data_IF_689391717871
#
_entry.id   IF_689391717871
#
_cell.length_a   1.000
_cell.length_b   1.000
_cell.length_c   1.000
_cell.angle_alpha   90.00
_cell.angle_beta   90.00
_cell.angle_gamma   90.00
#
_symmetry.space_group_name_H-M   'P 1'
#
loop_
_entity.id
_entity.type
_entity.pdbx_description
1 polymer ?
#
# COMPACT_ATOMS: atom_id res chain seq x y z
N UNK A 1 22.12 -28.94 -2.74
CA UNK A 1 21.59 -27.82 -1.79
C UNK A 1 20.45 -27.53 -1.56
N UNK A 2 19.97 -27.29 -0.35
CA UNK A 2 18.87 -27.34 0.35
C UNK A 2 18.13 -25.66 -0.53
N UNK A 3 16.81 -26.21 -0.90
CA UNK A 3 15.73 -24.73 -1.28
C UNK A 3 16.24 -23.53 -0.27
N UNK A 4 16.16 -23.59 0.86
CA UNK A 4 16.35 -22.76 2.36
C UNK A 4 17.52 -21.93 2.09
N UNK A 5 18.63 -22.72 0.97
CA UNK A 5 20.06 -21.59 1.02
C UNK A 5 20.14 -20.30 -0.17
N UNK A 6 18.72 -20.79 -1.14
CA UNK A 6 18.48 -19.80 -2.91
C UNK A 6 18.08 -18.42 -1.95
N UNK A 7 17.35 -17.99 -0.72
CA UNK A 7 16.47 -17.30 -0.17
C UNK A 7 17.40 -15.76 0.30
N UNK A 8 18.71 -16.49 1.08
CA UNK A 8 18.94 -15.60 1.40
C UNK A 8 20.10 -14.44 0.61
N UNK A 9 20.40 -14.84 -0.58
CA UNK A 9 21.27 -14.16 -1.29
C UNK A 9 20.54 -13.12 -2.37
N UNK A 10 19.29 -13.09 -2.01
CA UNK A 10 18.58 -11.93 -2.56
C UNK A 10 18.30 -11.16 -1.83
N UNK A 11 17.99 -10.83 -0.46
CA UNK A 11 18.00 -9.85 0.32
C UNK A 11 19.47 -8.45 0.19
N UNK A 12 20.33 -9.05 0.26
CA UNK A 12 21.25 -8.01 -0.54
C UNK A 12 21.65 -7.63 -1.52
N UNK A 13 20.70 -7.60 -2.88
CA UNK A 13 20.97 -6.95 -4.04
C UNK A 13 20.07 -6.22 -4.10
N UNK A 14 18.96 -5.77 -3.43
CA UNK A 14 17.94 -4.75 -2.88
C UNK A 14 19.14 -3.46 -2.20
N UNK A 15 19.45 -3.96 -2.08
CA UNK A 15 20.33 -2.78 -0.70
C UNK A 15 21.18 -1.90 -1.57
N UNK A 16 22.12 -1.73 -2.64
CA UNK A 16 22.72 -1.68 -3.60
C UNK A 16 22.24 -0.28 -4.53
N UNK A 17 21.27 0.26 -4.81
CA UNK A 17 21.03 1.81 -5.58
C UNK A 17 20.14 2.41 -4.38
N UNK A 18 21.33 3.29 -3.67
CA UNK A 18 20.87 4.42 -3.02
C UNK A 18 21.55 5.29 -1.63
N UNK A 19 22.55 4.90 -1.97
CA UNK A 19 23.67 5.21 -0.95
C UNK A 19 24.50 6.72 -1.25
N UNK A 20 23.79 7.50 -1.03
CA UNK A 20 24.84 8.97 -0.69
C UNK A 20 24.49 9.39 0.11
N UNK A 21 25.37 10.08 0.92
CA UNK A 21 25.12 10.82 2.66
C UNK A 21 24.41 11.68 3.03
N UNK A 22 23.68 12.28 3.73
CA UNK A 22 22.72 13.50 4.02
C UNK A 22 23.98 13.99 5.53
N UNK A 23 24.54 15.56 4.45
CA UNK A 23 25.34 16.31 4.76
C UNK A 23 24.39 17.47 5.58
N UNK A 24 24.63 17.74 6.78
CA UNK A 24 23.85 18.96 7.37
C UNK A 24 24.39 20.24 6.96
N UNK A 25 23.38 21.11 6.50
CA UNK A 25 23.32 22.63 6.73
C UNK A 25 22.33 23.48 7.02
N UNK A 26 22.30 23.73 8.45
CA UNK A 26 21.10 25.14 8.92
C UNK A 26 21.62 26.14 8.46
N UNK A 27 20.86 26.81 8.11
CA UNK A 27 20.71 28.43 9.12
C UNK A 27 19.23 29.39 8.70
N UNK A 28 18.42 29.64 9.65
CA UNK A 28 17.51 30.17 9.76
C UNK A 28 16.89 31.20 8.82
N UNK A 29 15.78 31.63 8.05
CA UNK A 29 15.43 33.35 8.30
C UNK A 29 13.88 32.55 8.91
N UNK A 30 13.24 33.98 9.88
CA UNK A 30 11.78 34.14 10.16
C UNK A 30 11.21 34.86 9.41
N UNK A 31 10.01 34.16 8.76
CA UNK A 31 8.71 35.35 8.21
C UNK A 31 7.56 34.82 8.94
N UNK A 32 6.88 35.79 9.71
CA UNK A 32 5.85 35.93 10.40
C UNK A 32 4.37 35.51 9.83
N UNK A 33 3.07 34.46 10.34
CA UNK A 33 2.05 34.36 9.86
C UNK A 33 0.87 35.21 9.33
N UNK A 34 1.09 34.92 8.05
CA UNK A 34 -0.76 35.59 7.36
C UNK A 34 -1.51 34.92 7.63
N UNK A 35 -2.39 35.28 8.53
CA UNK A 35 -3.98 34.97 8.89
C UNK A 35 -4.81 34.64 7.09
N UNK A 36 -5.14 33.85 7.08
CA UNK A 36 -6.48 32.93 6.07
C UNK A 36 -7.42 32.89 6.95
N UNK A 37 -8.53 33.09 6.77
CA UNK A 37 -9.88 33.48 7.09
C UNK A 37 -10.73 32.17 6.54
N UNK A 38 -11.33 31.33 7.52
CA UNK A 38 -12.16 30.36 7.23
C UNK A 38 -13.49 30.89 6.37
N UNK A 39 -13.69 30.46 5.11
CA UNK A 39 -14.70 30.71 4.42
C UNK A 39 -15.22 29.09 4.35
N UNK A 40 -16.35 28.73 4.98
CA UNK A 40 -17.20 27.34 4.86
C UNK A 40 -18.05 27.42 4.11
N UNK A 41 -18.29 27.00 2.92
CA UNK A 41 -19.15 26.98 1.90
C UNK A 41 -19.80 25.52 1.81
N UNK A 42 -21.50 25.69 2.01
CA UNK A 42 -22.00 24.61 2.39
C UNK A 42 -22.26 23.39 0.71
N UNK A 43 -21.66 22.35 0.98
CA UNK A 43 -21.57 21.45 -0.44
C UNK A 43 -23.15 20.82 -0.83
N UNK A 44 -23.57 20.98 -1.77
CA UNK A 44 -25.08 20.15 -1.66
C UNK A 44 -24.64 18.91 -2.06
N UNK A 45 -25.47 17.95 -1.20
CA UNK A 45 -26.09 16.69 -1.53
C UNK A 45 -26.25 16.53 -2.88
N UNK A 46 -25.45 15.42 -3.72
CA UNK A 46 -25.13 15.19 -4.50
C UNK A 46 -25.81 13.79 -5.28
N UNK A 47 -26.55 14.30 -6.00
CA UNK A 47 -27.75 12.87 -6.51
C UNK A 47 -26.66 12.49 -7.43
N UNK A 48 -26.24 10.35 -7.70
CA UNK A 48 -25.61 9.90 -8.02
C UNK A 48 -26.19 9.75 -9.75
N UNK A 49 -26.11 10.92 -10.60
CA UNK A 49 -26.19 10.35 -12.12
C UNK A 49 -25.15 9.13 -12.45
N UNK A 50 -25.72 8.53 -13.67
CA UNK A 50 -25.09 7.89 -14.06
C UNK A 50 -23.63 8.06 -14.74
N UNK A 51 -22.32 7.66 -14.12
CA UNK A 51 -21.31 7.86 -14.88
C UNK A 51 -21.17 8.19 -16.43
N UNK A 52 -19.98 9.00 -16.73
CA UNK A 52 -20.28 9.16 -18.62
C UNK A 52 -19.33 8.24 -19.77
N UNK A 53 -20.13 7.73 -20.88
CA UNK A 53 -19.09 6.53 -21.11
C UNK A 53 -17.97 7.00 -21.55
N UNK A 54 -17.00 5.83 -21.12
CA UNK A 54 -15.42 5.98 -20.94
C UNK A 54 -15.28 5.95 -19.56
N UNK A 55 -16.07 6.20 -18.56
CA UNK A 55 -15.37 6.58 -17.50
C UNK A 55 -15.94 4.79 -16.16
N UNK A 56 -14.67 4.90 -15.59
CA UNK A 56 -14.85 4.16 -14.19
C UNK A 56 -14.54 4.32 -13.40
N UNK A 57 -15.32 3.81 -12.55
CA UNK A 57 -15.84 4.47 -10.99
C UNK A 57 -14.99 3.83 -9.79
N UNK A 58 -13.51 4.32 -10.00
CA UNK A 58 -13.04 3.35 -8.24
C UNK A 58 -13.97 3.53 -6.79
N UNK A 59 -14.00 2.06 -6.86
CA UNK A 59 -13.63 1.76 -5.57
C UNK A 59 -13.19 2.58 -4.35
N UNK A 60 -12.12 2.71 -4.50
CA UNK A 60 -11.19 3.37 -3.61
C UNK A 60 -11.26 4.84 -3.27
N UNK A 61 -11.55 5.48 -4.20
CA UNK A 61 -12.22 6.71 -4.92
C UNK A 61 -13.21 6.79 -5.25
N UNK A 62 -14.48 6.95 -4.80
CA UNK A 62 -15.39 7.37 -6.03
C UNK A 62 -15.53 8.53 -6.39
N UNK A 63 -15.50 9.50 -5.75
CA UNK A 63 -15.28 10.73 -6.58
C UNK A 63 -13.97 11.23 -7.56
N UNK A 64 -13.12 10.46 -7.79
CA UNK A 64 -12.13 10.90 -8.82
C UNK A 64 -12.63 9.37 -9.48
N UNK A 65 -13.54 9.77 -11.04
CA UNK A 65 -13.47 8.45 -12.03
C UNK A 65 -11.98 8.56 -12.77
N UNK A 66 -11.64 7.31 -12.67
CA UNK A 66 -11.08 6.72 -13.78
C UNK A 66 -11.47 6.92 -15.68
N UNK A 67 -10.53 7.65 -16.42
CA UNK A 67 -10.79 7.54 -17.66
C UNK A 67 -10.15 6.20 -18.54
N UNK A 68 -10.79 5.56 -19.30
CA UNK A 68 -10.22 4.42 -20.21
C UNK A 68 -9.27 5.39 -21.47
N UNK A 69 -8.22 4.43 -21.31
CA UNK A 69 -7.21 5.01 -22.70
C UNK A 69 -7.85 4.52 -23.63
N UNK A 70 -8.11 5.02 -25.14
CA UNK A 70 -8.69 4.96 -26.29
C UNK A 70 -7.97 4.79 -27.16
N UNK A 71 -6.69 5.52 -27.31
CA UNK A 71 -5.46 4.92 -27.58
C UNK A 71 -5.75 3.34 -28.35
N UNK A 72 -4.70 3.16 -29.69
CA UNK A 72 -4.28 2.20 -30.25
C UNK A 72 -3.99 0.89 -29.11
N UNK A 73 -4.22 -0.06 -28.74
CA UNK A 73 -3.80 -0.93 -28.00
C UNK A 73 -2.58 -1.57 -28.65
N UNK A 74 -1.17 -1.28 -28.42
CA UNK A 74 -0.25 -1.94 -29.14
C UNK A 74 -0.12 -3.32 -28.87
N UNK A 75 -0.06 -3.83 -29.63
CA UNK A 75 0.31 -5.57 -29.40
C UNK A 75 1.68 -5.94 -29.11
N UNK A 76 1.41 -6.09 -27.50
CA UNK A 76 2.56 -6.90 -26.08
C UNK A 76 2.79 -8.23 -25.91
N UNK A 77 1.67 -8.63 -27.48
CA UNK A 77 2.27 -10.03 -27.02
C UNK A 77 1.85 -10.98 -25.94
N UNK A 78 2.16 -11.73 -25.86
CA UNK A 78 1.57 -12.04 -24.08
C UNK A 78 1.85 -11.14 -22.81
N UNK A 79 1.33 -10.26 -22.78
CA UNK A 79 1.22 -9.61 -21.58
C UNK A 79 1.08 -9.92 -20.42
N UNK A 80 1.17 -11.34 -19.56
CA UNK A 80 1.59 -11.86 -18.62
C UNK A 80 2.97 -11.22 -18.82
N UNK A 81 3.80 -11.51 -19.43
CA UNK A 81 5.50 -11.68 -19.56
C UNK A 81 6.15 -10.20 -19.79
N UNK A 82 4.67 -9.27 -20.22
CA UNK A 82 5.16 -8.04 -21.11
C UNK A 82 6.25 -7.06 -19.83
N UNK A 83 7.44 -6.74 -19.94
CA UNK A 83 7.70 -5.35 -19.44
C UNK A 83 7.12 -4.37 -19.18
N UNK A 84 7.47 -3.46 -18.37
CA UNK A 84 6.88 -2.51 -18.18
C UNK A 84 6.67 -1.41 -19.45
N UNK A 85 6.01 -0.74 -20.09
CA UNK A 85 4.99 -0.08 -21.17
C UNK A 85 5.61 1.41 -21.28
N UNK A 86 5.89 1.99 -20.11
CA UNK A 86 5.82 3.46 -19.86
C UNK A 86 7.33 3.89 -19.41
N UNK A 87 8.30 4.00 -19.84
CA UNK A 87 10.12 4.05 -19.14
C UNK A 87 10.16 5.68 -19.04
N UNK A 88 9.08 6.57 -18.89
CA UNK A 88 9.65 7.83 -19.31
C UNK A 88 9.04 8.31 -17.81
N UNK A 89 9.72 9.01 -17.03
CA UNK A 89 9.47 10.23 -15.38
C UNK A 89 9.29 11.48 -15.65
N UNK A 90 8.24 11.90 -14.84
CA UNK A 90 8.20 13.27 -14.34
C UNK A 90 8.97 14.23 -13.65
N UNK A 91 9.81 15.33 -14.37
CA UNK A 91 10.74 15.94 -13.50
C UNK A 91 10.23 16.79 -12.11
N UNK A 92 10.57 17.09 -11.58
CA UNK A 92 9.80 17.91 -10.44
C UNK A 92 8.98 19.27 -10.79
N UNK A 93 9.04 19.65 -11.64
CA UNK A 93 8.46 20.79 -12.07
C UNK A 93 7.25 20.55 -12.79
N UNK A 94 7.00 19.66 -13.45
CA UNK A 94 5.80 18.56 -14.41
C UNK A 94 5.27 17.96 -12.53
N UNK A 95 5.86 17.99 -11.91
CA UNK A 95 4.71 17.24 -10.77
C UNK A 95 4.57 18.65 -10.04
N UNK A 96 4.53 20.16 -9.99
CA UNK A 96 4.25 21.29 -9.34
C UNK A 96 4.83 21.79 -8.27
N UNK A 97 6.87 21.20 -8.57
CA UNK A 97 7.49 21.39 -7.46
C UNK A 97 7.74 20.14 -6.47
N UNK A 98 7.07 19.59 -6.14
CA UNK A 98 6.90 18.01 -5.49
C UNK A 98 8.10 17.43 -5.27
N UNK A 99 8.97 17.37 -4.52
CA UNK A 99 10.12 15.84 -4.43
C UNK A 99 9.39 14.70 -3.65
N UNK A 100 8.56 14.16 -4.07
CA UNK A 100 7.98 12.54 -3.34
C UNK A 100 9.04 11.68 -2.46
N UNK A 101 9.98 11.98 -3.03
CA UNK A 101 11.00 11.58 -1.72
C UNK A 101 11.15 12.46 -0.42
N UNK A 102 10.65 13.43 -0.76
CA UNK A 102 10.95 14.42 0.48
C UNK A 102 9.82 14.26 1.20
N UNK A 103 9.27 13.61 2.73
CA UNK A 103 8.38 13.31 2.97
C UNK A 103 7.87 15.29 3.32
N UNK A 104 6.85 15.28 2.79
CA UNK A 104 5.68 16.19 3.08
C UNK A 104 5.60 16.53 4.98
N UNK A 105 5.57 17.95 5.24
CA UNK A 105 4.98 17.85 6.19
C UNK A 105 3.30 17.95 6.73
N UNK A 106 2.80 17.40 7.79
CA UNK A 106 1.27 17.28 8.31
C UNK A 106 1.30 17.72 9.38
N UNK A 107 0.53 17.79 9.92
CA UNK A 107 0.01 18.22 11.47
C UNK A 107 -0.44 17.20 11.72
N UNK A 108 0.52 16.40 12.33
CA UNK A 108 0.17 14.96 12.85
C UNK A 108 -0.32 15.26 14.62
N UNK A 109 -0.74 16.04 15.27
CA UNK A 109 -1.08 16.49 15.97
C UNK A 109 -2.19 15.37 16.76
N UNK A 110 -3.08 15.04 16.10
CA UNK A 110 -3.72 14.23 16.33
C UNK A 110 -3.28 12.44 16.68
N UNK A 111 -2.24 12.57 16.41
CA UNK A 111 -1.35 10.72 17.30
C UNK A 111 -0.35 11.34 17.91
N UNK A 112 -0.19 10.19 19.06
CA UNK A 112 0.90 10.23 19.82
C UNK A 112 2.48 10.45 19.12
N UNK A 113 3.52 11.10 19.87
CA UNK A 113 4.59 11.18 18.94
C UNK A 113 5.25 9.74 19.26
N UNK A 114 6.20 9.14 18.08
CA UNK A 114 6.45 7.58 17.63
C UNK A 114 7.41 7.48 19.21
N UNK A 115 6.61 5.86 19.67
CA UNK A 115 7.36 5.80 20.44
C UNK A 115 7.77 3.84 19.88
N UNK A 116 9.10 3.78 20.67
CA UNK A 116 9.49 2.53 20.32
C UNK A 116 9.01 1.23 20.68
N UNK A 117 8.90 -0.02 20.13
CA UNK A 117 7.93 -1.06 20.46
C UNK A 117 8.89 -2.22 19.56
N UNK A 118 9.29 -2.90 20.49
CA UNK A 118 10.19 -4.50 20.21
C UNK A 118 11.32 -3.83 19.28
N UNK A 119 11.43 -4.43 17.59
CA UNK A 119 11.96 -4.03 16.62
C UNK A 119 11.30 -2.70 16.03
N UNK A 120 10.33 -1.95 15.81
CA UNK A 120 9.80 -1.00 15.77
C UNK A 120 10.02 -0.34 16.21
N UNK A 121 8.53 0.44 16.07
CA UNK A 121 8.31 1.59 16.32
C UNK A 121 6.57 2.17 15.88
N UNK A 122 5.28 2.41 17.00
CA UNK A 122 4.42 3.13 16.73
C UNK A 122 3.91 3.71 16.86
N UNK A 123 2.54 4.53 16.53
CA UNK A 123 1.91 5.99 16.65
C UNK A 123 0.13 5.11 16.90
N UNK A 124 -0.20 5.51 17.83
CA UNK A 124 -1.72 5.86 17.69
C UNK A 124 -2.83 7.36 17.74
N UNK A 125 -4.17 7.17 17.61
CA UNK A 125 -4.96 8.33 17.93
C UNK A 125 -4.80 8.41 19.55
N UNK A 126 -4.15 9.95 19.10
CA UNK A 126 -4.42 10.64 21.39
C UNK A 126 -5.43 10.54 22.11
N UNK A 127 -6.91 10.73 20.90
CA UNK A 127 -8.23 10.90 21.64
C UNK A 127 -8.65 9.40 21.47
N UNK A 128 -9.08 8.41 22.50
CA UNK A 128 -10.03 7.26 21.98
C UNK A 128 -9.46 6.44 21.22
N UNK A 129 -8.30 6.07 21.45
CA UNK A 129 -7.27 5.16 20.46
C UNK A 129 -8.49 3.58 20.37
N UNK A 130 -9.28 3.47 21.29
CA UNK A 130 -10.18 2.06 20.76
C UNK A 130 -11.28 2.56 20.96
N UNK A 131 -12.34 1.66 20.29
CA UNK A 131 -13.89 1.81 20.49
C UNK A 131 -14.32 1.45 22.06
N UNK A 132 -15.53 1.74 22.55
CA UNK A 132 -15.96 1.32 23.57
C UNK A 132 -15.71 -0.28 24.43
N UNK A 133 -15.70 -1.10 23.46
CA UNK A 133 -15.39 -2.31 23.71
C UNK A 133 -13.98 -2.88 24.08
N UNK A 134 -12.94 -1.37 23.84
CA UNK A 134 -11.52 -1.63 23.72
C UNK A 134 -10.77 -2.10 22.49
N UNK A 135 -11.83 -2.27 21.30
CA UNK A 135 -11.19 -2.58 20.08
C UNK A 135 -10.73 -1.45 19.05
N UNK A 136 -9.76 -1.22 18.12
CA UNK A 136 -8.76 -0.99 17.68
C UNK A 136 -8.27 -1.89 16.23
N UNK A 137 -8.13 -1.00 15.20
CA UNK A 137 -7.53 -1.38 13.93
C UNK A 137 -6.35 -1.51 13.61
N UNK A 138 -5.26 -1.85 13.55
CA UNK A 138 -3.77 -1.98 13.71
C UNK A 138 -3.42 -2.02 12.06
N UNK A 139 -2.69 -0.95 11.42
CA UNK A 139 -1.69 -1.13 9.90
C UNK A 139 0.12 -1.77 10.52
N UNK A 140 0.01 -2.63 10.15
CA UNK A 140 1.59 -3.00 10.66
C UNK A 140 2.08 -2.73 8.86
N UNK A 141 3.05 -1.42 8.89
CA UNK A 141 3.77 -1.26 8.12
C UNK A 141 5.13 -1.75 8.23
N UNK A 142 5.56 -1.77 6.96
CA UNK A 142 7.25 -2.15 6.49
C UNK A 142 7.70 -1.26 5.57
N UNK A 143 9.03 -0.82 6.01
CA UNK A 143 9.73 0.42 5.36
C UNK A 143 8.84 1.53 4.89
N UNK A 144 9.20 2.81 5.13
CA UNK A 144 9.14 4.20 4.52
C UNK A 144 8.53 4.55 5.87
N UNK A 145 8.44 5.10 7.35
CA UNK A 145 7.62 5.32 8.14
C UNK A 145 7.27 6.36 7.91
N UNK A 146 7.62 7.62 7.48
CA UNK A 146 7.42 8.84 8.19
C UNK A 146 6.19 9.20 7.04
N UNK A 147 6.43 9.06 5.33
CA UNK A 147 5.41 9.00 4.39
C UNK A 147 4.07 8.23 4.73
N UNK A 148 4.15 7.35 5.30
CA UNK A 148 2.99 6.11 6.15
C UNK A 148 2.63 7.00 6.78
N UNK A 149 2.37 7.51 7.87
CA UNK A 149 1.77 8.61 9.16
C UNK A 149 1.22 9.89 8.53
N UNK A 150 2.26 10.23 7.40
CA UNK A 150 1.47 11.23 6.59
C UNK A 150 0.05 10.84 6.27
N UNK A 151 -0.01 9.64 4.95
CA UNK A 151 -0.94 9.66 4.27
C UNK A 151 -1.93 9.19 4.99
N UNK A 152 -1.54 8.69 6.51
CA UNK A 152 -2.58 8.02 7.03
C UNK A 152 -3.32 8.69 7.77
N UNK A 153 -2.51 10.30 8.30
CA UNK A 153 -3.48 11.27 8.60
C UNK A 153 -4.00 12.37 7.61
N UNK A 154 -3.98 12.23 6.02
CA UNK A 154 -4.78 12.69 5.06
C UNK A 154 -5.72 11.31 4.75
N UNK A 155 -5.83 10.38 5.51
CA UNK A 155 -7.10 9.54 5.40
C UNK A 155 -8.11 9.34 6.16
N UNK A 156 -7.73 10.52 6.66
CA UNK A 156 -8.75 11.29 7.86
C UNK A 156 -9.13 9.59 9.07
N UNK A 157 -8.25 8.54 8.67
CA UNK A 157 -8.28 7.13 9.67
C UNK A 157 -8.05 7.27 10.82
N UNK A 158 -8.20 6.69 11.95
CA UNK A 158 -7.80 6.33 13.32
C UNK A 158 -6.92 5.05 13.41
N UNK A 159 -6.41 4.82 12.39
CA UNK A 159 -5.68 3.65 12.68
C UNK A 159 -4.87 3.36 13.58
N UNK A 160 -3.93 2.57 14.19
CA UNK A 160 -3.26 2.29 15.44
C UNK A 160 -1.97 2.03 13.96
N UNK A 161 -0.98 2.61 14.02
CA UNK A 161 0.24 2.68 13.47
C UNK A 161 1.38 1.72 13.87
N UNK A 162 1.79 0.55 13.42
CA UNK A 162 3.50 0.11 13.76
C UNK A 162 4.12 0.34 12.57
N UNK A 163 5.30 0.44 12.85
CA UNK A 163 5.89 0.44 11.37
C UNK A 163 7.31 -0.35 11.91
N UNK A 164 8.64 -1.09 11.36
CA UNK A 164 9.26 -1.77 11.20
C UNK A 164 9.89 -0.72 9.75
N UNK A 165 10.98 -0.46 9.74
CA UNK A 165 12.15 0.46 8.83
C UNK A 165 13.29 -0.55 9.20
N UNK A 166 14.01 -1.20 8.17
CA UNK A 166 15.49 -1.78 8.53
C UNK A 166 16.62 -1.21 7.93
N UNK A 167 17.46 -0.91 8.23
CA UNK A 167 18.59 -0.58 7.84
C UNK A 167 18.70 -1.00 6.08
N UNK A 168 19.34 -0.34 5.13
CA UNK A 168 19.48 -0.64 3.93
C UNK A 168 20.48 -2.40 4.00
N UNK A 169 21.47 -2.63 4.62
CA UNK A 169 22.38 -3.73 5.12
C UNK A 169 21.67 -5.16 5.81
N UNK A 170 19.95 -4.79 5.77
CA UNK A 170 19.55 -5.73 6.67
C UNK A 170 17.91 -6.19 5.19
N UNK A 171 18.02 -7.55 5.27
CA UNK A 171 16.89 -7.71 4.60
C UNK A 171 15.62 -8.17 6.09
N UNK A 172 14.19 -8.10 5.40
CA UNK A 172 13.19 -8.74 6.14
C UNK A 172 13.08 -9.91 6.42
N UNK A 173 13.34 -11.05 5.40
CA UNK A 173 12.55 -12.14 4.82
C UNK A 173 13.61 -13.24 6.03
N UNK A 174 14.32 -12.75 6.82
CA UNK A 174 15.09 -13.44 8.42
C UNK A 174 14.23 -13.00 9.63
N UNK A 175 14.01 -11.80 9.47
CA UNK A 175 12.99 -11.34 10.69
C UNK A 175 11.92 -12.01 11.19
N UNK A 176 10.81 -12.50 9.52
CA UNK A 176 9.47 -12.90 9.55
C UNK A 176 9.64 -14.76 9.46
N UNK A 177 10.92 -15.19 9.06
CA UNK A 177 10.73 -16.41 9.20
C UNK A 177 11.43 -16.81 10.59
N UNK A 178 10.20 -18.18 10.75
CA UNK A 178 10.75 -18.22 12.58
C UNK A 178 10.40 -17.92 13.53
N UNK A 179 10.21 -16.93 13.63
CA UNK A 179 10.43 -15.57 14.82
C UNK A 179 9.11 -14.93 15.02
N UNK A 180 7.54 -15.73 14.78
CA UNK A 180 6.07 -15.41 15.56
C UNK A 180 6.43 -13.71 15.24
N UNK A 181 7.21 -13.19 14.67
CA UNK A 181 7.47 -11.74 14.51
C UNK A 181 5.91 -11.08 14.20
N UNK A 182 4.98 -11.25 13.59
CA UNK A 182 3.90 -10.57 13.39
C UNK A 182 3.17 -10.59 14.89
N UNK A 183 3.04 -12.35 15.23
CA UNK A 183 1.90 -12.85 16.26
C UNK A 183 2.60 -11.63 17.52
N UNK A 184 3.54 -11.70 17.84
CA UNK A 184 4.69 -10.64 18.99
C UNK A 184 4.30 -9.60 18.78
N UNK A 185 4.32 -8.70 17.61
CA UNK A 185 4.27 -7.64 17.20
C UNK A 185 2.66 -7.06 17.47
N UNK A 186 1.85 -7.77 17.28
CA UNK A 186 0.35 -7.37 17.71
C UNK A 186 0.20 -7.55 19.05
N UNK A 187 0.52 -8.61 19.77
CA UNK A 187 0.54 -8.84 21.23
C UNK A 187 1.46 -7.68 21.90
N UNK A 188 2.37 -7.23 21.62
CA UNK A 188 2.81 -6.00 21.93
C UNK A 188 2.03 -4.78 21.89
N UNK A 189 1.81 -4.24 20.74
CA UNK A 189 0.55 -3.29 20.47
C UNK A 189 -0.26 -3.52 21.08
N UNK A 190 -1.02 -5.06 21.32
CA UNK A 190 -2.29 -4.50 21.84
C UNK A 190 -2.16 -4.03 23.69
N UNK A 191 -0.76 -4.45 23.85
CA UNK A 191 -0.37 -4.23 25.28
C UNK A 191 -0.16 -2.54 25.44
N UNK A 192 0.57 -1.74 24.69
CA UNK A 192 0.80 -0.72 24.52
C UNK A 192 -0.23 0.35 24.14
N UNK A 193 -1.00 -0.17 23.86
CA UNK A 193 -2.49 0.60 23.40
C UNK A 193 -2.99 0.27 25.18
N UNK A 194 -3.21 -1.39 25.73
CA UNK A 194 -4.37 -1.32 26.71
C UNK A 194 -3.68 -0.51 27.76
N UNK A 195 -2.50 -0.19 28.05
CA UNK A 195 -1.33 0.80 28.83
C UNK A 195 -2.29 2.26 28.72
N UNK A 196 -2.03 2.62 27.42
CA UNK A 196 -2.87 3.71 27.26
C UNK A 196 -4.09 4.03 27.64
N UNK A 197 -4.66 3.45 26.88
CA UNK A 197 -6.37 3.56 27.31
C UNK A 197 -7.03 3.14 28.38
N UNK A 198 -6.41 2.55 29.60
CA UNK A 198 -6.48 2.30 30.68
C UNK A 198 -7.58 1.10 31.21
N UNK A 199 -7.44 0.33 30.03
CA UNK A 199 -9.16 -0.77 30.02
C UNK A 199 -7.66 -1.69 28.84
N UNK A 200 -8.32 -2.89 28.69
CA UNK A 200 -7.70 -4.03 28.01
C UNK A 200 -8.37 -4.01 26.50
N UNK A 201 -7.75 -3.46 25.39
CA UNK A 201 -7.32 -3.40 24.48
C UNK A 201 -7.25 -4.58 23.55
N UNK A 202 -7.67 -4.66 22.14
CA UNK A 202 -7.77 -5.91 21.02
C UNK A 202 -7.65 -5.42 19.55
N UNK A 203 -6.65 -6.11 18.93
CA UNK A 203 -6.79 -5.94 17.67
C UNK A 203 -8.41 -6.56 17.34
N UNK A 204 -8.60 -5.51 16.45
CA UNK A 204 -10.13 -6.03 15.71
C UNK A 204 -9.74 -6.32 14.13
N UNK A 205 -8.87 -5.52 13.63
CA UNK A 205 -8.64 -5.76 12.20
C UNK A 205 -7.19 -5.13 12.00
N UNK A 206 -6.57 -6.46 11.11
CA UNK A 206 -4.82 -6.26 11.16
C UNK A 206 -4.86 -5.61 9.20
N UNK A 207 -4.38 -4.64 8.92
CA UNK A 207 -3.54 -4.49 7.69
C UNK A 207 -2.14 -4.72 7.38
N UNK A 208 -2.27 -5.38 7.03
CA UNK A 208 -0.59 -5.80 6.35
C UNK A 208 0.04 -5.04 4.98
N UNK A 209 0.40 -4.12 5.59
CA UNK A 209 1.58 -3.14 4.50
C UNK A 209 2.70 -3.02 4.51
N UNK A 210 3.57 -2.93 3.13
CA UNK A 210 4.75 -2.25 2.60
C UNK A 210 4.83 -1.35 1.58
N UNK A 211 5.94 -1.12 1.45
CA UNK A 211 6.81 -0.53 0.00
C UNK A 211 8.00 -0.99 0.12
N UNK A 212 8.33 -0.96 -0.94
CA UNK A 212 9.53 -1.56 -2.01
C UNK A 212 9.77 -3.31 -1.25
N UNK A 213 11.23 -2.56 -0.84
CA UNK A 213 11.64 -4.04 0.02
C UNK A 213 11.12 -4.58 1.09
N UNK A 214 10.16 -4.07 2.04
CA UNK A 214 8.96 -4.12 2.94
C UNK A 214 8.37 -5.48 2.29
N UNK A 215 8.20 -5.70 1.29
CA UNK A 215 7.01 -6.89 0.47
C UNK A 215 7.66 -8.18 1.30
N UNK A 216 9.31 -8.29 1.35
CA UNK A 216 9.47 -9.86 1.58
C UNK A 216 9.00 -9.84 3.35
N UNK A 217 8.89 -9.12 3.92
CA UNK A 217 8.18 -9.35 5.34
C UNK A 217 6.86 -10.09 5.26
N UNK A 218 6.17 -9.05 4.59
CA UNK A 218 4.96 -10.02 4.25
C UNK A 218 4.63 -11.06 3.74
N UNK A 219 5.37 -11.03 2.34
CA UNK A 219 5.44 -12.81 2.15
C UNK A 219 5.82 -13.74 3.10
N UNK A 220 7.14 -13.76 4.40
CA UNK A 220 7.18 -14.45 5.24
C UNK A 220 6.14 -14.69 6.33
N UNK A 221 4.86 -13.26 6.21
CA UNK A 221 4.10 -13.20 6.98
C UNK A 221 2.98 -14.52 6.50
N UNK A 222 2.81 -13.56 5.21
CA UNK A 222 1.79 -14.90 4.76
C UNK A 222 1.66 -16.09 4.60
N UNK A 223 3.16 -16.67 4.87
CA UNK A 223 3.26 -18.23 4.90
C UNK A 223 3.26 -18.77 5.85
N UNK A 224 2.73 -17.84 7.33
CA UNK A 224 2.37 -18.57 8.60
C UNK A 224 0.38 -18.97 8.67
N UNK A 225 0.95 -19.80 9.36
CA UNK A 225 -1.02 -20.02 9.56
C UNK A 225 -1.65 -19.18 10.12
N UNK A 226 -1.34 -17.92 10.98
CA UNK A 226 -1.90 -16.69 11.35
C UNK A 226 -1.77 -15.75 10.37
N UNK A 227 -1.32 -15.92 9.35
CA UNK A 227 -1.83 -14.93 8.15
C UNK A 227 -3.33 -14.87 7.91
N UNK A 228 -4.26 -16.59 8.20
CA UNK A 228 -5.06 -16.76 8.05
C UNK A 228 -6.28 -15.34 8.28
N UNK A 229 -5.96 -14.58 9.68
CA UNK A 229 -6.69 -13.77 10.42
C UNK A 229 -6.31 -12.01 10.05
N UNK A 230 -5.25 -11.97 8.95
CA UNK A 230 -5.32 -11.04 8.35
C UNK A 230 -6.32 -10.34 7.48
N UNK A 231 -6.72 -8.85 7.93
CA UNK A 231 -7.97 -8.42 7.08
C UNK A 231 -7.79 -8.05 5.66
N UNK A 232 -6.07 -6.82 5.56
CA UNK A 232 -5.87 -6.35 4.42
C UNK A 232 -4.32 -6.80 4.05
N UNK A 233 -4.30 -6.73 2.84
CA UNK A 233 -2.59 -6.85 2.28
C UNK A 233 -2.49 -5.70 1.04
N UNK A 234 -1.54 -4.60 1.82
CA UNK A 234 -1.05 -3.58 0.85
C UNK A 234 -0.30 -3.63 0.63
N UNK A 235 0.09 -3.66 -0.87
CA UNK A 235 1.77 -3.73 -1.32
C UNK A 235 1.79 -2.71 -2.17
N UNK A 236 2.82 -1.06 -2.09
CA UNK A 236 2.81 0.01 -2.42
C UNK A 236 4.36 -0.50 -3.38
N UNK A 237 4.37 -0.53 -4.79
CA UNK A 237 5.51 -0.41 -5.58
C UNK A 237 6.62 -1.51 -5.46
N UNK A 238 6.26 -2.38 -4.77
CA UNK A 238 7.07 -3.11 -4.06
C UNK A 238 7.15 -5.13 -4.45
N UNK A 239 6.29 -5.78 -4.75
CA UNK A 239 6.02 -6.78 -5.45
C UNK A 239 7.03 -7.36 -6.52
N UNK A 240 7.67 -8.17 -5.80
CA UNK A 240 9.66 -8.86 -6.91
C UNK A 240 9.14 -10.05 -6.68
N UNK A 241 9.90 -10.82 -7.54
CA UNK A 241 10.43 -12.33 -7.97
C UNK A 241 11.27 -12.39 -8.70
N UNK A 242 11.77 -13.71 -8.65
CA UNK A 242 13.16 -14.62 -9.53
C UNK A 242 12.61 -13.92 -10.73
N UNK A 243 13.54 -13.43 -11.82
CA UNK A 243 13.16 -13.48 -13.11
C UNK A 243 12.58 -14.95 -14.41
N UNK A 244 14.28 -15.10 -13.86
CA UNK A 244 14.64 -16.34 -14.28
C UNK A 244 14.45 -17.47 -14.24
N UNK A 245 14.04 -17.86 -12.99
CA UNK A 245 13.77 -19.27 -12.59
C UNK A 245 12.16 -19.05 -12.10
N UNK A 246 11.53 -19.57 -13.46
CA UNK A 246 9.68 -19.71 -13.31
C UNK A 246 9.75 -20.35 -11.93
N UNK A 247 10.02 -21.57 -11.92
CA UNK A 247 9.40 -22.16 -10.75
C UNK A 247 9.33 -21.37 -9.60
N UNK A 248 11.11 -20.76 -9.05
CA UNK A 248 10.97 -19.60 -7.78
C UNK A 248 9.99 -18.28 -8.25
N UNK A 249 10.04 -17.95 -9.26
CA UNK A 249 9.18 -16.93 -9.44
C UNK A 249 7.53 -17.51 -8.96
N UNK A 250 7.09 -18.31 -9.48
CA UNK A 250 5.14 -19.01 -9.12
C UNK A 250 5.82 -19.35 -7.81
N UNK A 251 6.81 -20.18 -6.92
CA UNK A 251 6.44 -20.35 -5.63
C UNK A 251 6.11 -18.94 -4.82
N UNK A 252 7.18 -18.00 -4.99
CA UNK A 252 7.27 -16.71 -4.29
C UNK A 252 5.66 -15.66 -4.52
N UNK A 253 5.35 -16.15 -5.69
CA UNK A 253 4.05 -15.09 -5.77
C UNK A 253 2.88 -15.81 -5.24
N UNK A 254 2.92 -17.27 -4.71
CA UNK A 254 2.16 -18.12 -4.56
C UNK A 254 0.76 -17.44 -3.18
N UNK A 255 1.71 -17.51 -1.71
CA UNK A 255 0.96 -16.57 -0.88
C UNK A 255 -0.21 -15.44 -0.98
N UNK A 256 0.60 -14.57 -2.53
CA UNK A 256 -0.14 -13.46 -2.78
C UNK A 256 -1.39 -13.76 -3.86
N UNK A 257 -1.28 -14.67 -4.51
CA UNK A 257 -2.27 -15.34 -5.20
C UNK A 257 -3.39 -15.77 -4.58
N UNK A 258 -3.00 -16.50 -3.51
CA UNK A 258 -3.96 -17.10 -2.56
C UNK A 258 -4.69 -16.00 -1.92
N UNK A 259 -4.24 -14.87 -1.54
CA UNK A 259 -4.79 -13.94 -0.99
C UNK A 259 -5.87 -13.35 -1.38
N UNK A 260 -4.91 -12.73 -3.27
CA UNK A 260 -5.25 -12.28 -4.03
C UNK A 260 -7.27 -12.49 -4.64
N UNK A 261 -7.17 -13.94 -4.04
CA UNK A 261 -8.32 -14.97 -4.41
C UNK A 261 -9.85 -14.45 -3.58
N UNK A 262 -9.21 -14.33 -2.66
CA UNK A 262 -9.63 -14.12 -0.84
C UNK A 262 -10.47 -12.93 -1.35
N UNK A 263 -9.68 -12.14 -1.83
CA UNK A 263 -9.53 -10.44 -1.72
C UNK A 263 -10.79 -10.50 -3.03
N UNK A 264 -10.59 -11.12 -4.09
CA UNK A 264 -11.60 -11.21 -5.52
C UNK A 264 -12.80 -11.69 -4.73
N UNK A 265 -12.58 -12.88 -4.25
CA UNK A 265 -13.97 -13.48 -3.82
C UNK A 265 -14.42 -12.75 -2.12
N UNK A 266 -14.18 -11.21 -1.69
CA UNK A 266 -14.55 -10.03 -1.18
C UNK A 266 -14.68 -10.89 0.37
N UNK A 267 -13.71 -11.67 1.03
CA UNK A 267 -13.72 -12.33 2.02
C UNK A 267 -12.34 -11.08 2.59
N UNK A 268 -11.47 -10.91 1.80
CA UNK A 268 -10.50 -9.84 1.81
C UNK A 268 -10.09 -8.76 1.75
N UNK A 269 -9.29 -7.98 2.21
CA UNK A 269 -8.88 -6.75 1.08
C UNK A 269 -7.62 -6.95 0.36
N UNK A 270 -7.38 -6.57 -0.50
CA UNK A 270 -5.52 -6.55 -1.35
C UNK A 270 -5.55 -5.73 -2.12
N UNK A 271 -4.72 -4.86 -1.69
CA UNK A 271 -4.19 -3.70 -2.39
C UNK A 271 -2.47 -3.89 -3.15
N UNK A 272 -2.56 -3.64 -4.52
CA UNK A 272 -0.90 -3.91 -5.21
C UNK A 272 -1.11 -2.55 -6.03
N UNK A 273 0.44 -1.63 -6.03
CA UNK A 273 0.37 -0.87 -7.20
C UNK A 273 1.38 -1.36 -7.57
N UNK A 274 2.02 -0.61 -8.72
CA UNK A 274 3.33 -0.99 -9.82
C UNK A 274 3.41 0.14 -10.09
N UNK A 275 5.02 0.71 -10.72
CA UNK A 275 5.71 1.81 -11.29
C UNK A 275 6.25 1.13 -12.82
N UNK A 276 7.00 1.81 -14.01
CA UNK A 276 7.15 1.32 -15.10
C UNK A 276 8.30 0.85 -14.52
N UNK A 277 9.03 0.87 -13.60
CA UNK A 277 10.57 0.74 -13.25
C UNK A 277 10.43 -0.96 -13.75
N UNK A 278 11.53 -1.02 -14.76
CA UNK A 278 12.48 -1.85 -15.09
C UNK A 278 13.76 -2.77 -14.32
N UNK A 279 13.90 -3.44 -13.61
CA UNK A 279 15.32 -3.54 -12.53
C UNK A 279 15.89 -4.52 -13.60
N UNK A 280 17.25 -4.76 -13.50
CA UNK A 280 17.85 -5.69 -14.72
C UNK A 280 17.56 -7.30 -13.66
N UNK A 281 17.66 -7.39 -12.53
CA UNK A 281 18.06 -8.30 -11.94
C UNK A 281 16.71 -9.31 -11.26
N UNK A 282 15.49 -8.82 -11.83
CA UNK A 282 14.40 -9.34 -10.71
C UNK A 282 13.37 -9.25 -11.74
N UNK A 283 12.13 -9.84 -11.46
CA UNK A 283 10.79 -9.04 -12.44
C UNK A 283 10.23 -8.42 -11.60
N UNK A 284 9.99 -6.74 -12.12
CA UNK A 284 9.54 -6.09 -12.01
C UNK A 284 8.42 -5.94 -11.14
N UNK A 285 7.50 -5.01 -10.64
CA UNK A 285 6.55 -4.48 -9.84
C UNK A 285 5.53 -4.88 -11.20
N UNK A 286 5.82 -4.62 -12.21
CA UNK A 286 4.21 -4.86 -13.09
C UNK A 286 4.52 -6.27 -13.63
N UNK A 287 5.45 -6.76 -13.70
CA UNK A 287 5.39 -8.22 -14.16
C UNK A 287 4.69 -9.28 -13.06
N UNK A 288 4.97 -8.71 -12.03
CA UNK A 288 4.61 -9.36 -10.88
C UNK A 288 2.95 -9.00 -10.18
N UNK A 289 2.58 -7.98 -10.68
CA UNK A 289 1.59 -7.81 -10.35
C UNK A 289 0.82 -8.17 -11.77
N UNK A 290 1.15 -8.00 -12.92
CA UNK A 290 0.46 -9.22 -14.40
C UNK A 290 0.34 -10.33 -13.65
N UNK A 291 1.07 -11.25 -13.28
CA UNK A 291 0.65 -12.52 -12.79
C UNK A 291 -0.26 -12.65 -11.67
N UNK A 292 -0.18 -11.89 -11.13
CA UNK A 292 -1.59 -11.69 -10.02
C UNK A 292 -2.97 -11.47 -10.69
N UNK A 293 -3.17 -10.99 -11.63
CA UNK A 293 -3.94 -10.86 -12.26
C UNK A 293 -4.45 -11.72 -13.03
N UNK A 294 -3.66 -12.30 -13.65
CA UNK A 294 -3.46 -13.22 -14.87
C UNK A 294 -4.09 -14.53 -13.99
N UNK A 295 -3.18 -14.88 -12.44
CA UNK A 295 -3.32 -16.34 -12.17
C UNK A 295 -5.41 -16.55 -11.94
N UNK A 296 -5.97 -15.22 -11.69
CA UNK A 296 -7.09 -15.05 -11.23
C UNK A 296 -7.73 -15.22 -12.76
N UNK A 297 -7.58 -15.12 -14.21
CA UNK A 297 -8.39 -15.04 -14.79
C UNK A 297 -8.78 -13.81 -15.47
N UNK A 298 -7.82 -12.62 -14.67
CA UNK A 298 -8.17 -11.37 -15.03
C UNK A 298 -7.08 -10.64 -16.11
N UNK A 299 -7.52 -9.22 -16.54
CA UNK A 299 -6.34 -8.46 -17.35
C UNK A 299 -6.68 -7.09 -17.33
N UNK A 300 -5.62 -6.50 -17.08
CA UNK A 300 -5.75 -5.17 -16.42
C UNK A 300 -6.39 -4.02 -17.67
N UNK A 301 -7.03 -3.13 -17.76
CA UNK A 301 -7.21 -2.09 -18.49
C UNK A 301 -6.61 -0.97 -18.46
N UNK A 302 -5.98 -0.33 -19.53
CA UNK A 302 -5.51 1.12 -19.63
C UNK A 302 -6.49 1.85 -19.63
N UNK A 303 -5.65 3.23 -19.05
CA UNK A 303 -6.27 4.09 -18.55
C UNK A 303 -5.69 5.35 -18.30
N UNK A 304 -6.13 6.52 -17.96
CA UNK A 304 -5.29 7.68 -17.84
C UNK A 304 -6.12 8.46 -16.65
N UNK A 305 -5.08 8.80 -15.36
CA UNK A 305 -5.63 10.06 -14.33
C UNK A 305 -4.49 10.34 -13.89
N UNK A 306 -4.60 11.69 -13.71
CA UNK A 306 -3.62 12.23 -12.78
C UNK A 306 -3.75 11.85 -11.21
N UNK A 307 -3.19 11.08 -10.65
CA UNK A 307 -3.31 10.91 -8.66
C UNK A 307 -2.43 11.83 -8.46
N UNK A 308 -2.42 11.35 -6.61
CA UNK A 308 -0.97 12.15 -5.98
C UNK A 308 0.64 12.07 -6.36
N UNK A 309 0.86 13.08 -5.61
CA UNK A 309 2.36 13.19 -5.89
C UNK A 309 3.00 13.52 -7.43
N UNK A 310 2.01 13.39 -8.29
CA UNK A 310 2.25 14.03 -9.28
C UNK A 310 2.41 12.39 -10.53
N UNK A 311 1.83 11.42 -9.74
CA UNK A 311 1.79 9.81 -10.43
C UNK A 311 0.52 9.78 -12.22
N UNK A 312 0.97 9.25 -12.58
CA UNK A 312 -0.15 9.11 -13.55
C UNK A 312 -0.59 7.50 -13.56
N UNK A 313 -1.95 7.22 -13.48
CA UNK A 313 -2.38 5.88 -13.30
C UNK A 313 -2.50 5.54 -14.94
N UNK A 314 -1.78 4.67 -15.39
CA UNK A 314 -1.83 3.81 -16.49
C UNK A 314 -2.87 2.35 -16.82
N UNK A 315 -2.64 1.70 -15.97
CA UNK A 315 -3.07 0.53 -15.58
C UNK A 315 -4.00 0.14 -14.68
N UNK A 316 -5.28 -0.25 -14.62
CA UNK A 316 -6.53 -0.37 -13.41
C UNK A 316 -7.07 -1.97 -14.08
N UNK A 317 -7.20 -2.59 -12.61
CA UNK A 317 -8.33 -3.96 -12.31
C UNK A 317 -8.40 -3.88 -10.77
N UNK A 318 -9.85 -4.07 -10.93
CA UNK A 318 -10.37 -4.21 -9.72
C UNK A 318 -11.60 -5.80 -9.98
N UNK A 319 -11.21 -6.23 -9.05
CA UNK A 319 -12.54 -7.57 -8.73
C UNK A 319 -12.59 -7.91 -7.30
N UNK A 320 -14.13 -7.70 -7.29
CA UNK A 320 -14.37 -7.85 -5.46
C UNK A 320 -13.42 -6.71 -5.06
N UNK A 321 -12.61 -7.50 -3.53
CA UNK A 321 -11.89 -6.11 -3.28
C UNK A 321 -10.52 -6.73 -3.11
N UNK A 322 -10.02 -6.75 -4.54
CA UNK A 322 -8.80 -7.29 -5.01
C UNK A 322 -8.55 -6.16 -6.14
N UNK A 323 -7.47 -4.85 -6.18
CA UNK A 323 -7.55 -4.18 -6.34
C UNK A 323 -6.26 -3.86 -7.22
N UNK A 324 -5.66 -3.23 -8.33
CA UNK A 324 -4.42 -3.74 -9.00
C UNK A 324 -4.66 -2.03 -9.61
N UNK A 325 -3.29 -0.91 -9.39
CA UNK A 325 -3.32 0.21 -9.83
C UNK A 325 -2.08 0.37 -10.63
N UNK A 326 -2.30 0.65 -11.61
CA UNK A 326 -0.52 0.52 -12.44
C UNK A 326 -0.36 1.91 -12.77
N UNK A 327 1.02 2.20 -12.37
CA UNK A 327 1.43 3.75 -12.82
C UNK A 327 2.57 4.48 -13.73
N UNK A 328 2.59 5.01 -14.81
CA UNK A 328 3.84 5.32 -15.31
C UNK A 328 4.93 5.61 -14.33
N UNK A 329 6.02 5.88 -14.60
CA UNK A 329 7.31 6.24 -14.06
C UNK A 329 8.31 5.14 -13.51
N UNK A 330 9.67 5.77 -14.44
CA UNK A 330 10.80 4.92 -14.14
C UNK A 330 12.09 5.45 -13.35
N UNK A 331 11.79 5.78 -12.36
CA UNK A 331 12.67 7.03 -11.37
C UNK A 331 12.46 6.91 -10.10
N UNK A 332 13.42 6.64 -9.15
CA UNK A 332 13.08 6.90 -7.82
C UNK A 332 12.06 7.61 -7.47
N UNK A 333 11.97 8.97 -7.91
CA UNK A 333 10.45 9.93 -7.37
C UNK A 333 9.58 9.54 -7.63
N UNK A 334 9.20 8.96 -9.03
CA UNK A 334 8.30 7.61 -9.19
C UNK A 334 8.00 6.82 -8.19
N UNK A 335 9.09 5.73 -7.88
CA UNK A 335 8.80 4.60 -7.00
C UNK A 335 8.23 5.71 -5.13
N UNK A 336 9.12 6.65 -4.54
CA UNK A 336 8.65 7.21 -3.55
C UNK A 336 7.15 8.11 -3.71
N UNK A 337 6.44 8.34 -5.00
CA UNK A 337 4.84 8.72 -5.20
C UNK A 337 4.30 7.96 -4.56
N UNK A 338 4.50 6.80 -4.81
CA UNK A 338 3.86 5.48 -4.81
C UNK A 338 2.96 5.38 -3.28
N UNK A 339 3.99 5.84 -2.68
CA UNK A 339 3.72 6.30 -0.99
C UNK A 339 1.93 6.61 -0.88
N UNK A 340 1.93 8.01 -1.90
CA UNK A 340 0.85 8.89 -1.65
C UNK A 340 -0.59 7.95 -1.59
N UNK A 341 -0.52 7.18 -2.68
CA UNK A 341 -1.98 6.08 -2.64
C UNK A 341 -2.48 5.70 -1.87
N UNK A 342 -1.29 5.54 -0.37
CA UNK A 342 -1.95 5.02 0.56
C UNK A 342 -3.10 5.60 1.57
N UNK A 343 -3.55 7.11 1.27
CA UNK A 343 -4.47 8.04 1.78
C UNK A 343 -5.81 7.38 1.01
N UNK A 344 -5.62 6.88 -0.40
CA UNK A 344 -6.87 6.50 -0.89
C UNK A 344 -7.66 5.05 -0.34
N UNK A 345 -6.45 4.05 -0.17
CA UNK A 345 -6.28 2.87 0.27
C UNK A 345 -6.96 2.62 1.97
N UNK A 346 -6.46 3.15 2.48
CA UNK A 346 -7.07 3.40 4.00
C UNK A 346 -8.28 4.31 4.21
N UNK A 347 -8.44 5.35 3.44
CA UNK A 347 -9.74 5.92 3.28
C UNK A 347 -11.13 4.81 2.93
N UNK A 348 -10.58 4.29 1.77
CA UNK A 348 -11.31 2.84 1.38
C UNK A 348 -11.92 1.53 2.01
N UNK A 349 -10.35 1.22 3.30
CA UNK A 349 -10.44 0.25 4.80
C UNK A 349 -11.31 0.84 5.34
N UNK A 350 -11.21 1.82 6.17
CA UNK A 350 -11.76 2.74 7.02
C UNK A 350 -13.24 2.87 6.71
N UNK A 351 -13.83 2.83 5.49
CA UNK A 351 -15.41 2.93 4.99
C UNK A 351 -15.92 1.51 5.10
N UNK A 352 -14.68 0.99 4.47
CA UNK A 352 -14.89 -0.65 4.50
C UNK A 352 -15.80 -1.16 6.15
N UNK A 353 -14.98 -1.22 6.79
CA UNK A 353 -14.76 -1.29 8.07
C UNK A 353 -15.87 -0.42 9.06
N UNK A 354 -16.43 0.74 9.00
CA UNK A 354 -17.21 1.50 9.47
C UNK A 354 -18.70 0.64 9.17
N UNK A 355 -18.75 0.15 8.05
CA UNK A 355 -19.91 -0.42 7.09
C UNK A 355 -20.77 -1.24 7.73
N UNK A 356 -21.58 -1.53 8.18
CA UNK A 356 -22.48 -2.51 8.99
C UNK A 356 -22.51 -3.74 7.92
N UNK A 357 -22.12 -4.86 8.71
CA UNK A 357 -21.87 -6.29 8.39
C UNK A 357 -23.24 -6.71 7.66
N UNK A 358 -22.97 -6.91 5.95
CA UNK A 358 -24.43 -7.35 5.73
C UNK A 358 -24.96 -8.28 6.71
N UNK A 359 -26.40 -8.91 6.68
CA UNK A 359 -26.65 -10.16 7.94
C UNK A 359 -26.25 -11.19 6.93
N UNK A 360 -25.84 -12.57 7.45
CA UNK A 360 -25.40 -13.29 6.60
C UNK A 360 -26.95 -14.03 6.43
N UNK A 361 -26.90 -13.75 4.73
CA UNK A 361 -28.38 -14.39 4.47
C UNK A 361 -28.58 -13.68 3.12
N UNK A 362 -28.47 -12.27 2.99
CA UNK A 362 -28.81 -12.10 1.32
C UNK A 362 -27.42 -12.40 0.05
N UNK A 363 -27.97 -13.42 0.30
CA UNK A 363 -27.21 -13.79 -1.15
C UNK A 363 -27.72 -12.45 -2.70
N UNK A 364 -26.66 -11.72 -2.72
CA UNK A 364 -27.44 -10.75 -3.77
C UNK A 364 -26.91 -11.30 -4.98
N UNK A 365 -28.30 -11.65 -6.08
CA UNK A 365 -28.33 -11.97 -7.50
C UNK A 365 -27.00 -11.39 -8.08
N UNK A 366 -26.34 -12.29 -9.07
CA UNK A 366 -25.44 -12.08 -9.63
C UNK A 366 -26.22 -11.21 -10.82
N UNK A 367 -25.51 -10.17 -10.98
CA UNK A 367 -25.37 -9.28 -11.91
C UNK A 367 -24.12 -9.73 -13.18
N UNK A 368 -25.56 -10.08 -13.81
CA UNK A 368 -24.85 -10.79 -15.51
C UNK A 368 -24.00 -9.89 -16.10
N UNK A 369 -23.43 -10.49 -17.07
CA UNK A 369 -22.23 -9.95 -17.39
C UNK A 369 -22.06 -8.54 -18.02
#
# INVERSE_FOLDING_TARGET
>A
MSTAARLALFGGACALVGGIVYGRVGLREHSAPRQVASAVAHLPTSTSAAPAPGTIRDPLVPQRPVYRDTAPEQDVGDWVKARPRFQISRSAAERGGLEPCATQQVDTSAYTPWAALGAGRYVMPKDAPTDAAGRFDLILHLHGEEPVLRELVKSEQRFVLYTLTLPPDQGYGPLFSGSHLYESVVAEVEQAVSRRAGLRARVRRVVLSAWSAGFVGIESALAQPTSKDVDAVVLVDGLHAPRTDIEAFKAQLQPFVDYASRAAASERFMFVSHSSIDPPDFASTTECAHYLVASLGGKPIAVRRNDSLGLELVEYFTRGNFHVRGYSGNDKADHCAQLGVLRDVYGALGRRWAAPRPAAGTSGTPIAP
#
